data_IF_139774071835
#
_entry.id   IF_139774071835
#
_cell.length_a   1.000
_cell.length_b   1.000
_cell.length_c   1.000
_cell.angle_alpha   90.00
_cell.angle_beta   90.00
_cell.angle_gamma   90.00
#
_symmetry.space_group_name_H-M   'P 1'
#
loop_
_entity.id
_entity.type
_entity.pdbx_description
1 polymer ?
#
# COMPACT_ATOMS: atom_id res chain seq x y z
N UNK A 1 1.43 2.39 -2.90
CA UNK A 1 0.18 2.74 -3.54
C UNK A 1 -0.64 3.85 -3.02
N UNK A 2 -0.21 4.38 -3.46
CA UNK A 2 -0.57 6.11 -3.04
C UNK A 2 -2.65 6.14 -2.51
N UNK A 3 -2.86 6.97 -1.42
CA UNK A 3 -3.92 6.93 -1.24
C UNK A 3 -4.39 5.59 -0.63
N UNK A 4 -4.08 4.75 -0.43
CA UNK A 4 -4.36 3.41 0.14
C UNK A 4 -3.44 2.97 1.08
N UNK A 5 -4.51 2.45 2.68
CA UNK A 5 -3.47 2.47 3.96
C UNK A 5 -2.85 1.23 3.41
N UNK A 6 -2.17 0.81 3.94
CA UNK A 6 -1.15 -0.19 4.12
C UNK A 6 -2.12 -1.68 4.52
N UNK A 7 -2.23 -1.21 5.82
CA UNK A 7 -3.28 -2.46 6.70
C UNK A 7 -4.19 -3.30 6.15
N UNK A 8 -5.21 -2.08 5.32
CA UNK A 8 -6.43 -2.45 4.76
C UNK A 8 -6.30 -3.45 3.46
N UNK A 9 -4.98 -2.95 2.70
CA UNK A 9 -4.66 -3.26 1.58
C UNK A 9 -3.91 -4.73 1.90
N UNK A 10 -3.18 -5.22 2.73
CA UNK A 10 -2.75 -6.62 3.15
C UNK A 10 -3.76 -7.56 3.52
N UNK A 11 -4.77 -6.34 4.43
CA UNK A 11 -6.00 -7.49 4.59
C UNK A 11 -7.11 -7.67 3.47
N UNK A 12 -7.29 -6.86 2.27
CA UNK A 12 -7.79 -7.50 1.33
C UNK A 12 -7.01 -8.23 0.17
N UNK A 13 -5.63 -8.07 0.76
CA UNK A 13 -4.77 -9.41 -0.28
C UNK A 13 -4.42 -11.22 0.30
N UNK A 14 -5.26 -11.09 1.33
CA UNK A 14 -5.24 -11.98 2.70
C UNK A 14 -5.20 -13.65 1.89
N UNK A 15 -5.40 -13.74 0.34
CA UNK A 15 -5.31 -14.58 -0.68
C UNK A 15 -3.34 -14.91 -0.83
N UNK A 16 -3.13 -14.14 -1.13
CA UNK A 16 -1.65 -13.43 -1.41
C UNK A 16 -0.77 -13.45 -0.69
N UNK A 17 0.29 -14.36 -0.67
CA UNK A 17 1.63 -13.78 0.80
C UNK A 17 2.15 -12.82 0.19
N UNK A 18 2.15 -11.90 0.97
CA UNK A 18 2.70 -10.46 0.75
C UNK A 18 3.14 -10.18 2.32
N UNK A 19 3.90 -8.82 2.31
CA UNK A 19 4.75 -8.21 3.28
C UNK A 19 4.35 -6.84 2.67
N UNK A 20 3.80 -5.85 4.20
CA UNK A 20 4.31 -4.71 4.16
C UNK A 20 5.26 -4.05 5.01
N UNK A 21 6.32 -3.08 4.74
CA UNK A 21 7.85 -2.56 5.76
C UNK A 21 8.91 -3.16 5.39
N UNK A 22 9.82 -3.52 6.34
CA UNK A 22 11.11 -3.37 5.49
C UNK A 22 11.06 -5.05 5.72
N UNK A 23 10.70 -5.72 6.80
CA UNK A 23 10.70 -7.11 6.93
C UNK A 23 9.79 -7.57 7.67
N UNK A 24 9.32 -9.01 7.78
CA UNK A 24 8.37 -9.52 8.82
C UNK A 24 8.37 -8.85 10.11
N UNK A 25 7.39 -7.57 10.54
CA UNK A 25 7.48 -6.60 11.55
C UNK A 25 6.58 -7.30 12.72
N UNK A 26 6.95 -8.29 13.64
CA UNK A 26 5.79 -8.92 14.67
C UNK A 26 5.41 -7.32 15.28
N UNK A 27 4.43 -6.82 15.22
CA UNK A 27 3.49 -5.50 16.13
C UNK A 27 4.29 -4.85 15.83
N UNK A 28 4.97 -4.10 15.26
CA UNK A 28 5.10 -2.32 15.12
C UNK A 28 4.49 -1.81 13.81
N UNK A 29 3.60 -0.84 13.83
CA UNK A 29 3.18 0.23 12.76
C UNK A 29 4.47 0.63 11.74
N UNK A 30 5.33 0.82 12.29
CA UNK A 30 6.18 1.82 11.79
C UNK A 30 7.10 1.21 10.28
N UNK A 31 6.91 2.79 9.57
CA UNK A 31 6.89 2.89 8.12
C UNK A 31 8.62 1.80 7.86
N UNK A 32 8.71 1.62 6.91
CA UNK A 32 10.09 0.77 5.98
C UNK A 32 11.36 2.03 6.68
N UNK A 33 12.30 1.43 7.01
CA UNK A 33 13.15 2.40 7.68
C UNK A 33 14.32 2.55 6.14
N UNK A 34 13.92 1.12 5.29
CA UNK A 34 14.61 1.27 3.77
C UNK A 34 14.08 2.16 2.75
N UNK A 35 12.54 2.64 3.08
CA UNK A 35 12.25 3.34 2.22
C UNK A 35 11.66 4.73 2.43
N UNK A 36 12.10 5.23 3.65
CA UNK A 36 12.68 6.08 4.36
C UNK A 36 14.08 6.78 4.07
N UNK A 37 14.95 5.92 3.61
CA UNK A 37 16.46 5.97 3.86
C UNK A 37 16.73 6.02 2.05
N UNK A 38 15.54 5.82 1.21
CA UNK A 38 15.02 5.88 -0.11
C UNK A 38 14.83 7.60 -0.11
N UNK A 39 14.16 8.01 0.77
CA UNK A 39 13.49 9.68 0.58
C UNK A 39 12.40 9.36 0.39
N UNK A 40 11.14 8.35 0.78
CA UNK A 40 10.00 7.76 0.83
C UNK A 40 9.02 8.61 1.72
N UNK A 41 8.37 9.39 1.88
CA UNK A 41 7.41 9.94 2.31
C UNK A 41 6.38 8.84 3.57
N UNK A 42 6.60 8.75 4.54
CA UNK A 42 6.39 7.86 5.83
C UNK A 42 4.82 6.90 4.90
N UNK A 43 3.70 8.35 4.52
CA UNK A 43 2.47 7.77 3.92
C UNK A 43 2.63 6.74 2.70
N UNK A 44 3.48 7.38 2.44
CA UNK A 44 3.83 6.19 0.49
C UNK A 44 5.04 4.81 1.22
N UNK A 45 5.63 4.71 2.21
CA UNK A 45 6.34 4.02 2.76
C UNK A 45 5.06 2.80 3.60
N UNK A 46 4.10 2.74 4.29
CA UNK A 46 3.19 2.67 5.10
C UNK A 46 2.24 2.04 4.06
N UNK A 47 2.06 2.61 2.59
CA UNK A 47 1.42 1.89 2.14
C UNK A 47 1.75 1.22 0.20
N UNK A 48 3.09 0.54 1.45
CA UNK A 48 4.14 -0.20 0.34
C UNK A 48 4.15 -1.71 0.68
N UNK A 49 3.56 -2.69 -0.61
CA UNK A 49 3.66 -3.62 -0.11
C UNK A 49 5.13 -4.68 -1.37
N UNK A 50 5.71 -5.35 -0.69
CA UNK A 50 6.54 -6.13 -1.15
C UNK A 50 6.17 -7.51 -1.90
N UNK A 51 6.38 -8.17 -2.96
CA UNK A 51 5.86 -9.06 -4.03
C UNK A 51 7.06 -9.57 -4.52
N UNK A 52 7.21 -11.16 -3.64
CA UNK A 52 8.75 -11.93 -3.83
C UNK A 52 8.43 -13.00 -4.39
N UNK A 53 8.92 -13.73 -6.03
CA UNK A 53 8.53 -14.29 -6.94
C UNK A 53 9.67 -15.69 -6.36
N UNK A 54 9.29 -17.14 -6.13
CA UNK A 54 9.51 -18.01 -6.15
C UNK A 54 9.92 -18.99 -7.67
N UNK A 55 10.80 -19.82 -7.26
CA UNK A 55 10.90 -20.90 -8.48
C UNK A 55 9.77 -21.43 -8.88
N UNK A 56 8.91 -21.59 -7.77
CA UNK A 56 7.29 -22.05 -7.81
C UNK A 56 6.12 -21.60 -8.34
N UNK A 57 6.32 -20.11 -8.67
CA UNK A 57 5.55 -19.00 -9.09
C UNK A 57 5.24 -18.99 -10.32
N UNK A 58 3.73 -19.67 -10.68
CA UNK A 58 3.86 -19.87 -12.16
C UNK A 58 2.98 -17.98 -13.15
N UNK A 59 2.89 -18.29 -14.31
CA UNK A 59 2.03 -16.94 -14.86
C UNK A 59 0.88 -17.17 -14.39
N UNK A 60 0.02 -17.91 -14.33
CA UNK A 60 -1.16 -17.90 -13.71
C UNK A 60 -1.65 -17.31 -12.51
N UNK A 61 -0.96 -17.61 -11.71
CA UNK A 61 -0.23 -16.72 -10.34
C UNK A 61 -0.52 -15.58 -10.30
N UNK A 62 0.51 -15.26 -10.91
CA UNK A 62 0.81 -13.74 -11.33
C UNK A 62 -0.07 -12.83 -11.66
N UNK A 63 -0.93 -13.34 -12.81
CA UNK A 63 -1.92 -12.79 -13.85
C UNK A 63 -3.19 -13.02 -12.42
N UNK A 64 -3.56 -14.08 -11.45
CA UNK A 64 -4.42 -13.37 -10.11
C UNK A 64 -3.91 -12.52 -9.61
N UNK A 65 -2.78 -12.57 -9.06
CA UNK A 65 -2.34 -11.43 -8.33
C UNK A 65 -2.47 -10.36 -8.67
N UNK A 66 -2.01 -9.59 -9.99
CA UNK A 66 -2.54 -8.41 -10.90
C UNK A 66 -4.11 -8.04 -10.44
N UNK A 67 -4.91 -9.10 -11.15
CA UNK A 67 -6.00 -8.93 -11.33
C UNK A 67 -6.95 -8.52 -9.72
N UNK A 68 -6.40 -9.38 -8.85
CA UNK A 68 -6.40 -9.39 -7.58
C UNK A 68 -6.28 -7.75 -6.64
N UNK A 69 -5.10 -7.61 -6.84
CA UNK A 69 -4.46 -6.10 -5.98
C UNK A 69 -4.65 -5.13 -7.06
N UNK A 70 -5.50 -5.06 -8.25
CA UNK A 70 -5.72 -4.04 -9.00
C UNK A 70 -7.31 -4.03 -8.47
N UNK A 71 -8.13 -4.80 -8.78
CA UNK A 71 -9.78 -4.98 -7.75
C UNK A 71 -9.63 -3.69 -5.86
N UNK A 72 -8.83 -4.43 -5.37
CA UNK A 72 -8.72 -3.96 -4.20
C UNK A 72 -8.19 -3.10 -3.88
N UNK A 73 -7.19 -2.06 -4.71
CA UNK A 73 -6.54 -1.01 -5.01
C UNK A 73 -7.77 0.04 -5.56
N UNK A 74 -8.70 -0.23 -6.54
CA UNK A 74 -9.64 0.15 -6.67
C UNK A 74 -11.09 0.38 -5.80
N UNK A 75 -11.10 -0.30 -5.28
CA UNK A 75 -11.87 -0.42 -3.70
C UNK A 75 -11.67 -0.06 -3.12
N UNK A 76 -10.28 0.32 -2.56
CA UNK A 76 -9.98 0.97 -1.23
C UNK A 76 -9.87 2.36 -1.91
N UNK A 77 -9.28 2.89 -2.94
CA UNK A 77 -9.75 3.69 -2.97
C UNK A 77 -10.86 4.83 -3.29
N UNK A 78 -12.05 3.83 -3.70
CA UNK A 78 -13.34 4.34 -3.47
C UNK A 78 -14.15 5.00 -2.04
N UNK A 79 -13.07 4.37 -1.14
CA UNK A 79 -13.63 4.58 -0.12
C UNK A 79 -12.81 5.58 1.01
N UNK A 80 -11.69 5.92 -0.07
CA UNK A 80 -10.20 6.85 0.68
C UNK A 80 -10.88 8.47 0.59
N UNK A 81 -11.18 8.96 1.34
CA UNK A 81 -11.23 10.63 1.41
C UNK A 81 -9.78 11.59 0.59
N UNK A 82 -8.55 10.80 0.76
CA UNK A 82 -7.95 11.64 0.23
C UNK A 82 -7.23 10.93 -1.44
N UNK A 83 -8.40 9.93 -1.75
CA UNK A 83 -8.10 9.92 -3.15
C UNK A 83 -9.10 10.44 -4.11
N UNK A 84 -10.30 11.11 -3.27
CA UNK A 84 -11.41 11.98 -3.60
C UNK A 84 -10.82 13.66 -3.64
N UNK A 85 -9.82 14.14 -2.77
CA UNK A 85 -9.10 15.62 -2.65
C UNK A 85 -8.31 15.18 -3.90
N UNK A 86 -7.65 14.52 -4.15
CA UNK A 86 -6.56 14.15 -5.67
C UNK A 86 -7.61 14.36 -6.62
N UNK A 87 -8.32 13.55 -7.10
CA UNK A 87 -9.20 13.58 -8.25
C UNK A 87 -10.06 15.23 -8.58
N UNK A 88 -10.36 15.08 -7.15
CA UNK A 88 -10.58 17.00 -7.35
C UNK A 88 -9.67 17.98 -7.79
N UNK A 89 -7.78 17.79 -7.17
CA UNK A 89 -7.45 18.32 -7.80
C UNK A 89 -6.33 19.28 -6.45
N UNK A 90 -7.08 19.15 -5.50
CA UNK A 90 -6.51 19.57 -3.88
C UNK A 90 -5.37 18.90 -3.69
N UNK A 91 -4.30 19.90 -3.08
CA UNK A 91 -2.70 19.75 -3.30
C UNK A 91 -3.05 19.41 -1.37
N UNK A 92 -2.78 18.14 -1.48
CA UNK A 92 -2.95 17.40 0.16
C UNK A 92 -1.70 18.01 1.07
N UNK A 93 -0.82 18.34 0.38
CA UNK A 93 0.57 19.50 1.03
C UNK A 93 0.08 20.42 0.87
N UNK A 94 -0.91 20.99 1.15
CA UNK A 94 -1.60 22.52 1.48
C UNK A 94 -2.60 22.53 2.60
N UNK A 95 -2.75 21.06 3.02
CA UNK A 95 -3.96 20.82 4.39
C UNK A 95 -3.48 21.02 5.28
N UNK A 96 -3.91 21.99 6.02
CA UNK A 96 -3.30 21.91 7.47
C UNK A 96 -4.33 20.49 8.14
N UNK A 97 -3.23 19.44 8.54
CA UNK A 97 -4.17 18.56 9.07
C UNK A 97 -4.04 18.71 10.91
N UNK A 98 -5.16 18.29 11.38
CA UNK A 98 -5.10 18.16 12.74
C UNK A 98 -4.35 17.13 12.96
N UNK A 99 -3.20 17.60 13.50
CA UNK A 99 -1.90 16.53 14.16
C UNK A 99 -2.87 15.29 15.44
N UNK A 100 -2.92 13.71 15.01
CA UNK A 100 -3.01 13.00 15.97
C UNK A 100 -1.49 12.53 16.92
#
# INVERSE_FOLDING_TARGET
FAFVEGESLIMALKDLAVSSGSACTSASLEPSYVLRALGREDELAHSSIRFTLGRFSTVEEVDYAINKIRSEVERLRELSPLWEMFKDGIDLKSIQWAAH
#
